data_IF_038071644024
#
_entry.id   IF_038071644024
#
_cell.length_a   1.000
_cell.length_b   1.000
_cell.length_c   1.000
_cell.angle_alpha   90.00
_cell.angle_beta   90.00
_cell.angle_gamma   90.00
#
_symmetry.space_group_name_H-M   'P 1'
#
loop_
_entity.id
_entity.type
_entity.pdbx_description
1 polymer ?
#
# COMPACT_ATOMS: atom_id res chain seq x y z
N UNK A 1 16.87 -3.03 12.42
CA UNK A 1 17.17 -3.64 10.61
C UNK A 1 18.13 -2.85 9.66
N UNK A 2 17.73 -1.63 9.70
CA UNK A 2 18.88 -0.52 8.89
C UNK A 2 20.39 -0.63 9.08
N UNK A 3 20.69 -0.81 10.40
CA UNK A 3 21.96 -0.79 11.09
C UNK A 3 22.51 -2.64 10.33
N UNK A 4 21.95 -3.52 10.67
CA UNK A 4 22.00 -5.16 10.35
C UNK A 4 21.73 -5.06 8.97
N UNK A 5 21.55 -4.46 8.19
CA UNK A 5 21.52 -4.50 6.30
C UNK A 5 22.76 -3.92 6.30
N UNK A 6 23.21 -2.90 6.78
CA UNK A 6 24.47 -2.61 6.96
C UNK A 6 25.81 -2.71 7.47
N UNK A 7 25.38 -3.95 8.31
CA UNK A 7 26.76 -4.50 9.12
C UNK A 7 26.90 -3.74 10.23
N UNK A 8 26.93 -2.46 10.64
CA UNK A 8 26.96 -1.38 11.45
C UNK A 8 26.28 -1.91 12.86
N UNK A 9 27.45 -1.93 13.21
CA UNK A 9 27.55 -1.80 15.18
C UNK A 9 26.88 -0.50 15.79
N UNK A 10 26.32 -0.66 17.47
CA UNK A 10 26.38 0.44 18.19
C UNK A 10 27.87 1.19 18.22
N UNK A 11 29.11 1.08 18.38
CA UNK A 11 30.71 1.32 18.37
C UNK A 11 30.73 1.93 17.36
N UNK A 12 30.15 1.86 16.30
CA UNK A 12 30.61 3.24 15.05
C UNK A 12 30.27 4.30 15.18
N UNK A 13 29.64 4.57 16.22
CA UNK A 13 28.66 5.39 16.66
C UNK A 13 28.13 6.71 15.26
N UNK A 14 28.01 5.74 14.55
CA UNK A 14 26.76 6.35 12.91
C UNK A 14 25.64 7.05 13.01
N UNK A 15 25.93 8.46 12.81
CA UNK A 15 24.15 8.80 13.01
C UNK A 15 23.38 7.61 11.99
N UNK A 16 22.18 8.01 12.49
CA UNK A 16 20.65 7.30 12.20
C UNK A 16 20.40 8.09 10.84
N UNK A 17 20.47 9.29 10.51
CA UNK A 17 20.51 10.20 9.13
C UNK A 17 21.10 9.41 8.23
N UNK A 18 22.57 8.94 8.56
CA UNK A 18 23.71 9.03 7.42
C UNK A 18 22.85 7.40 7.46
N UNK A 19 22.51 6.41 8.49
CA UNK A 19 22.16 5.19 8.12
C UNK A 19 20.76 5.26 6.88
N UNK A 20 20.00 5.99 7.32
CA UNK A 20 18.92 6.46 6.43
C UNK A 20 19.31 6.80 4.91
N UNK A 21 19.88 7.66 5.13
CA UNK A 21 20.64 8.24 3.67
C UNK A 21 20.84 7.19 2.72
N UNK A 22 21.84 6.03 3.56
CA UNK A 22 22.16 4.46 2.71
C UNK A 22 21.21 3.40 1.96
N UNK A 23 20.55 3.35 3.67
CA UNK A 23 19.47 2.50 2.93
C UNK A 23 18.09 3.39 1.62
N UNK A 24 17.96 3.86 2.58
CA UNK A 24 16.88 4.05 1.72
C UNK A 24 15.72 3.75 1.75
N UNK A 25 15.72 3.31 3.15
CA UNK A 25 14.57 2.70 3.43
C UNK A 25 13.17 2.93 3.89
N UNK A 26 12.99 4.38 3.63
CA UNK A 26 11.76 5.50 3.70
C UNK A 26 11.03 5.78 2.81
N UNK A 27 12.35 5.46 1.61
CA UNK A 27 11.57 5.60 0.20
C UNK A 27 11.01 4.51 -0.69
N UNK A 28 11.83 3.10 -0.31
CA UNK A 28 11.20 1.99 -0.43
C UNK A 28 9.66 1.77 0.32
N UNK A 29 9.64 2.13 1.56
CA UNK A 29 8.14 1.85 2.40
C UNK A 29 6.93 3.04 1.34
N UNK A 30 7.63 3.96 1.15
CA UNK A 30 6.82 4.72 0.18
C UNK A 30 6.18 4.48 -0.71
N UNK A 31 7.15 3.46 -1.58
CA UNK A 31 6.88 3.13 -2.98
C UNK A 31 5.94 1.63 -2.80
N UNK A 32 6.35 1.12 -1.64
CA UNK A 32 5.39 -0.37 -1.00
C UNK A 32 3.98 0.28 -1.14
N UNK A 33 3.56 1.37 -0.49
CA UNK A 33 2.94 1.78 0.11
C UNK A 33 1.73 2.55 -1.07
N UNK A 34 2.34 3.26 -1.91
CA UNK A 34 2.07 3.27 -3.53
C UNK A 34 1.44 2.22 -3.73
N UNK A 35 2.62 1.19 -4.37
CA UNK A 35 2.22 0.25 -4.92
C UNK A 35 0.75 -1.06 -4.35
N UNK A 36 0.78 -0.70 -2.90
CA UNK A 36 -0.11 -1.54 -2.16
C UNK A 36 -1.52 -0.57 -2.64
N UNK A 37 -2.13 0.60 -2.72
CA UNK A 37 -2.61 1.27 -3.17
C UNK A 37 -3.18 1.88 -4.81
N UNK A 38 -2.48 1.21 -5.73
CA UNK A 38 -2.32 0.84 -6.79
C UNK A 38 -2.86 -0.58 -7.20
N UNK A 39 -2.79 -1.25 -6.41
CA UNK A 39 -3.06 -2.58 -6.45
C UNK A 39 -4.65 -2.89 -6.82
N UNK A 40 -5.72 -2.36 -5.74
CA UNK A 40 -7.11 -2.31 -6.36
C UNK A 40 -7.25 -2.00 -7.34
N UNK A 41 -6.80 -0.47 -7.90
CA UNK A 41 -6.91 -0.10 -9.39
C UNK A 41 -6.67 -0.99 -10.79
N UNK A 42 -5.68 -1.46 -10.31
CA UNK A 42 -4.90 -2.82 -11.44
C UNK A 42 -6.51 -3.69 -11.04
N UNK A 43 -6.64 -4.38 -10.27
CA UNK A 43 -7.69 -5.26 -10.09
C UNK A 43 -8.94 -4.45 -10.65
N UNK A 44 -9.53 -3.71 -10.47
CA UNK A 44 -10.53 -3.51 -10.80
C UNK A 44 -10.96 -3.00 -12.38
N UNK A 45 -9.65 -2.68 -12.91
CA UNK A 45 -9.47 -2.63 -14.64
C UNK A 45 -9.34 -4.44 -14.78
N UNK A 46 -9.08 -5.44 -14.63
CA UNK A 46 -8.53 -6.62 -15.03
C UNK A 46 -10.10 -7.23 -15.01
N UNK A 47 -10.61 -8.13 -16.46
CA UNK A 47 -11.47 -8.24 -16.60
C UNK A 47 -12.00 -9.92 -16.25
N UNK A 48 -10.62 -10.56 -16.01
CA UNK A 48 -10.46 -11.82 -15.44
C UNK A 48 -11.50 -11.82 -14.14
N UNK A 49 -12.57 -12.15 -14.33
CA UNK A 49 -13.79 -12.31 -13.37
C UNK A 49 -13.47 -13.34 -11.88
N UNK A 50 -12.29 -13.43 -11.48
CA UNK A 50 -11.58 -14.17 -10.56
C UNK A 50 -11.84 -13.93 -9.54
N UNK A 51 -11.62 -14.57 -7.93
CA UNK A 51 -11.34 -13.97 -6.82
C UNK A 51 -11.23 -13.31 -6.10
N UNK A 52 -9.90 -12.25 -6.84
CA UNK A 52 -9.39 -10.97 -6.53
C UNK A 52 -10.51 -9.58 -7.17
N UNK A 53 -11.42 -10.12 -7.41
CA UNK A 53 -12.37 -8.88 -7.68
C UNK A 53 -13.65 -9.00 -6.62
N UNK A 54 -13.82 -10.02 -6.09
CA UNK A 54 -14.38 -10.87 -5.19
C UNK A 54 -14.17 -10.12 -3.83
N UNK A 55 -13.23 -10.27 -3.81
CA UNK A 55 -12.53 -9.70 -2.85
C UNK A 55 -12.63 -8.27 -2.28
N UNK A 56 -12.62 -7.52 -3.12
CA UNK A 56 -12.45 -6.08 -3.53
C UNK A 56 -13.83 -5.43 -3.45
N UNK A 57 -15.37 -6.23 -3.73
CA UNK A 57 -16.49 -5.88 -3.78
C UNK A 57 -16.85 -6.45 -2.62
N UNK A 58 -16.37 -7.43 -1.65
CA UNK A 58 -16.56 -7.83 -0.72
C UNK A 58 -16.92 -6.90 0.21
N UNK A 59 -18.55 -6.91 1.28
CA UNK A 59 -18.75 -5.79 2.19
C UNK A 59 -19.15 -7.02 3.38
N UNK A 60 -18.71 -6.51 4.55
CA UNK A 60 -18.87 -7.36 5.67
C UNK A 60 -20.81 -7.28 5.97
N UNK A 61 -20.74 -8.65 6.55
CA UNK A 61 -22.60 -8.88 6.49
C UNK A 61 -23.02 -7.92 8.11
N UNK A 62 -21.99 -7.27 8.85
CA UNK A 62 -22.82 -7.18 10.22
C UNK A 62 -22.25 -6.03 10.21
N UNK A 63 -22.40 -4.66 9.91
CA UNK A 63 -22.24 -3.34 10.24
C UNK A 63 -23.48 -2.31 9.93
N UNK A 64 -23.81 -1.68 10.72
CA UNK A 64 -24.92 -0.70 10.52
C UNK A 64 -24.12 0.17 8.80
N UNK A 65 -25.68 0.24 7.92
CA UNK A 65 -25.21 0.91 6.52
C UNK A 65 -24.69 2.08 6.80
N UNK A 66 -23.00 2.84 6.44
CA UNK A 66 -22.39 3.38 5.78
C UNK A 66 -22.61 3.53 4.44
N UNK A 67 -23.92 4.60 4.01
CA UNK A 67 -23.92 4.39 2.83
C UNK A 67 -23.26 4.89 1.68
N UNK A 68 -21.91 5.67 2.25
CA UNK A 68 -21.03 6.53 1.69
C UNK A 68 -19.29 5.86 1.11
N UNK A 69 -19.23 4.71 2.33
CA UNK A 69 -17.93 3.94 1.61
C UNK A 69 -17.73 3.15 0.53
N UNK A 70 -18.39 2.46 0.31
CA UNK A 70 -18.29 1.55 -0.65
C UNK A 70 -18.66 1.61 -2.12
N UNK A 71 -19.63 3.03 -2.37
CA UNK A 71 -20.44 3.42 -3.50
C UNK A 71 -18.88 4.52 -4.42
N UNK A 72 -18.73 5.24 -3.46
CA UNK A 72 -17.58 6.23 -3.49
C UNK A 72 -16.01 5.85 -4.36
N UNK A 73 -15.64 4.79 -4.07
CA UNK A 73 -14.55 4.18 -4.17
C UNK A 73 -14.70 3.68 -5.72
N UNK A 74 -15.79 3.11 -6.17
CA UNK A 74 -16.57 2.66 -7.47
C UNK A 74 -15.91 3.65 -8.61
N UNK A 75 -17.52 4.38 -8.41
CA UNK A 75 -17.99 6.22 -8.41
C UNK A 75 -16.43 6.82 -9.24
N UNK A 76 -15.16 7.36 -8.40
CA UNK A 76 -14.69 7.71 -8.55
C UNK A 76 -13.30 7.49 -9.56
N UNK A 77 -13.48 6.39 -9.96
CA UNK A 77 -12.52 5.28 -10.92
C UNK A 77 -13.14 5.29 -12.18
N UNK A 78 -14.43 5.56 -12.86
CA UNK A 78 -15.26 5.38 -14.31
C UNK A 78 -15.31 6.94 -15.00
N UNK A 79 -14.76 7.73 -14.05
CA UNK A 79 -14.47 9.03 -14.88
C UNK A 79 -13.09 9.86 -14.48
N UNK A 80 -12.31 8.70 -15.70
CA UNK A 80 -11.20 10.07 -16.24
C UNK A 80 -10.88 9.09 -17.25
N UNK A 81 -10.90 8.56 -18.08
CA UNK A 81 -11.00 7.88 -19.45
C UNK A 81 -10.67 9.12 -20.20
#
# INVERSE_FOLDING_TARGET
>A
MERAMLGISLRDRIRNDEIRRRTKVADIAQWICKLKWQWPGHIARRTDGQWSRKVLEWRPRTGKRIRSMGEAYVQQWTFNG
#
